data_IF_841308835395
#
_entry.id   IF_841308835395
#
_cell.length_a   1.000
_cell.length_b   1.000
_cell.length_c   1.000
_cell.angle_alpha   90.00
_cell.angle_beta   90.00
_cell.angle_gamma   90.00
#
_symmetry.space_group_name_H-M   'P 1'
#
loop_
_entity.id
_entity.type
_entity.pdbx_description
1 polymer ?
#
# COMPACT_ATOMS: atom_id res chain seq x y z
N UNK A 1 -15.30 8.47 -12.46
CA UNK A 1 -13.78 8.13 -12.01
C UNK A 1 -14.26 7.61 -10.77
N UNK A 2 -14.21 5.90 -10.52
CA UNK A 2 -14.51 5.61 -9.39
C UNK A 2 -13.07 5.25 -8.59
N UNK A 3 -12.82 5.09 -7.06
CA UNK A 3 -11.74 4.47 -6.72
C UNK A 3 -11.02 3.43 -7.26
N UNK A 4 -11.52 2.03 -7.46
CA UNK A 4 -11.06 0.85 -8.36
C UNK A 4 -10.40 1.34 -9.66
N UNK A 5 -11.41 2.43 -10.58
CA UNK A 5 -10.78 2.57 -11.45
C UNK A 5 -9.55 3.40 -11.75
N UNK A 6 -9.18 4.27 -10.43
CA UNK A 6 -7.87 4.70 -10.64
C UNK A 6 -7.44 3.94 -10.07
N UNK A 7 -7.40 2.72 -8.83
CA UNK A 7 -6.46 2.23 -8.61
C UNK A 7 -5.54 0.84 -9.70
N UNK A 8 -6.59 0.60 -10.46
CA UNK A 8 -6.44 0.08 -12.03
C UNK A 8 -5.23 0.50 -12.78
N UNK A 9 -5.82 2.36 -12.88
CA UNK A 9 -4.57 2.85 -13.60
C UNK A 9 -3.06 3.19 -12.69
N UNK A 10 -3.50 2.89 -11.84
CA UNK A 10 -1.58 2.93 -10.93
C UNK A 10 -1.33 2.05 -11.21
N UNK A 11 -2.40 0.72 -10.70
CA UNK A 11 -0.93 -0.59 -11.35
C UNK A 11 -0.57 -0.98 -12.55
N UNK A 12 -1.38 -0.69 -13.56
CA UNK A 12 -1.21 -0.76 -15.25
C UNK A 12 0.02 0.39 -15.11
N UNK A 13 0.31 1.51 -14.42
CA UNK A 13 2.00 2.46 -14.48
C UNK A 13 2.44 1.95 -13.84
N UNK A 14 2.40 0.53 -12.91
CA UNK A 14 3.86 0.29 -12.39
C UNK A 14 3.60 0.91 -10.56
N UNK A 15 2.85 1.15 -10.63
CA UNK A 15 2.36 1.77 -8.95
C UNK A 15 2.62 0.36 -7.97
N UNK A 16 3.55 0.53 -6.79
CA UNK A 16 3.52 -0.68 -6.15
C UNK A 16 2.89 -0.98 -5.26
N UNK A 17 2.26 -1.58 -4.87
CA UNK A 17 1.05 -1.55 -3.62
C UNK A 17 1.22 -1.81 -2.12
N UNK A 18 1.23 -1.44 -1.03
CA UNK A 18 2.27 -2.37 -0.08
C UNK A 18 0.90 -1.69 0.83
N UNK A 19 0.87 -2.39 1.79
CA UNK A 19 -0.11 -2.56 3.09
C UNK A 19 0.57 -2.36 4.33
N UNK A 20 0.26 -1.81 5.07
CA UNK A 20 0.85 -1.42 6.86
C UNK A 20 0.28 -2.82 7.55
N UNK A 21 1.04 -3.32 8.34
CA UNK A 21 0.55 -5.24 9.16
C UNK A 21 -0.24 -4.34 10.22
N UNK A 22 0.41 -3.24 10.83
CA UNK A 22 -0.51 -2.86 12.05
C UNK A 22 -1.87 -2.20 11.88
N UNK A 23 -1.84 -1.51 10.59
CA UNK A 23 -2.88 -1.51 10.28
C UNK A 23 -4.66 -2.39 9.66
N UNK A 24 -3.27 -3.41 9.46
CA UNK A 24 -4.36 -4.69 9.28
C UNK A 24 -5.26 -5.08 10.78
N UNK A 25 -4.33 -5.37 11.37
CA UNK A 25 -4.45 -5.45 12.89
C UNK A 25 -5.54 -4.60 13.22
N UNK A 26 -5.51 -3.24 13.23
CA UNK A 26 -6.07 -2.72 13.77
C UNK A 26 -7.75 -2.23 13.36
N UNK A 27 -7.46 -2.82 12.23
CA UNK A 27 -9.23 -2.92 11.38
C UNK A 27 -9.91 -4.50 10.86
N UNK A 28 -8.97 -5.34 11.85
CA UNK A 28 -9.34 -6.57 12.22
C UNK A 28 -9.61 -7.60 11.17
N UNK A 29 -8.79 -6.83 10.22
CA UNK A 29 -8.54 -7.37 8.87
C UNK A 29 -7.21 -8.50 8.42
N UNK A 30 -7.75 -9.52 7.56
CA UNK A 30 -6.32 -10.69 7.63
C UNK A 30 -5.88 -10.58 5.92
N UNK A 31 -4.50 -11.10 6.02
CA UNK A 31 -4.43 -11.12 4.43
C UNK A 31 -5.45 -11.36 3.11
N UNK A 32 -6.13 -12.01 3.36
CA UNK A 32 -6.99 -12.75 2.92
C UNK A 32 -8.27 -11.95 2.47
N UNK A 33 -8.64 -10.68 3.46
CA UNK A 33 -9.37 -9.15 2.49
C UNK A 33 -8.62 -9.03 2.02
N UNK A 34 -7.24 -8.71 1.36
CA UNK A 34 -6.63 -7.79 0.33
C UNK A 34 -6.68 -8.60 -0.72
N UNK A 35 -6.84 -7.69 -1.43
CA UNK A 35 -7.00 -7.38 -3.28
C UNK A 35 -5.84 -8.43 -3.85
N UNK A 36 -5.78 -8.51 -4.68
CA UNK A 36 -4.19 -10.33 -5.31
C UNK A 36 -3.03 -9.29 -5.64
N UNK A 37 -3.54 -7.71 -6.30
CA UNK A 37 -2.61 -6.68 -6.57
C UNK A 37 -1.30 -6.59 -5.15
N UNK A 38 -1.93 -6.47 -4.24
CA UNK A 38 -1.30 -6.14 -3.21
C UNK A 38 0.20 -6.80 -3.16
N UNK A 39 1.37 -6.46 -3.15
CA UNK A 39 2.17 -7.15 -3.46
C UNK A 39 3.25 -7.69 -2.27
N UNK A 40 3.18 -6.78 -1.01
CA UNK A 40 3.64 -6.99 0.12
C UNK A 40 2.62 -6.36 1.25
N UNK A 41 2.91 -7.11 2.25
CA UNK A 41 2.36 -6.85 3.71
C UNK A 41 3.73 -5.63 4.66
N UNK A 42 3.88 -4.78 4.89
CA UNK A 42 5.00 -4.32 5.73
C UNK A 42 5.04 -3.97 6.76
N UNK A 43 5.80 -3.29 7.52
CA UNK A 43 5.73 -2.87 8.81
C UNK A 43 6.03 -1.17 8.62
N UNK A 44 5.74 -0.39 9.77
CA UNK A 44 6.48 0.10 10.44
C UNK A 44 7.79 0.77 10.19
N UNK A 45 8.61 0.36 10.30
CA UNK A 45 10.00 0.02 9.88
C UNK A 45 10.46 0.16 8.38
N UNK A 46 9.88 -0.82 7.87
CA UNK A 46 10.21 -0.38 5.73
C UNK A 46 8.99 0.64 5.49
N UNK A 47 8.39 1.51 5.76
CA UNK A 47 7.84 2.61 5.49
C UNK A 47 8.53 3.52 5.64
N UNK A 48 9.47 3.40 6.81
CA UNK A 48 10.47 4.83 7.41
C UNK A 48 11.65 4.53 6.46
N UNK A 49 12.29 3.24 5.56
CA UNK A 49 13.41 2.92 5.35
C UNK A 49 12.83 3.48 3.63
N UNK A 50 11.87 3.44 3.34
CA UNK A 50 11.11 3.27 1.88
C UNK A 50 11.39 5.21 1.98
N UNK A 51 10.92 6.01 2.92
CA UNK A 51 11.14 7.24 3.52
C UNK A 51 12.21 8.28 3.31
N UNK A 52 13.02 7.65 3.67
CA UNK A 52 14.93 7.87 3.85
C UNK A 52 15.19 8.07 2.53
N UNK A 53 14.50 6.97 1.24
CA UNK A 53 15.19 6.72 -0.11
C UNK A 53 13.99 7.73 -0.64
N UNK A 54 13.19 7.92 -0.68
CA UNK A 54 12.13 8.80 -1.80
C UNK A 54 12.45 9.83 -1.59
N UNK A 55 12.54 10.61 -2.91
CA UNK A 55 13.02 12.44 -2.68
C UNK A 55 11.69 13.16 -2.10
N UNK A 56 10.58 12.71 -2.53
CA UNK A 56 9.05 13.32 -2.59
C UNK A 56 8.28 12.53 -1.36
N UNK A 57 7.65 12.75 -0.60
CA UNK A 57 6.65 12.14 -0.09
C UNK A 57 5.10 12.86 -0.34
N UNK A 58 4.19 12.52 -0.15
CA UNK A 58 2.66 12.94 -0.67
C UNK A 58 1.83 12.03 0.48
N UNK A 59 1.30 12.61 1.45
CA UNK A 59 0.60 12.25 2.37
C UNK A 59 -0.94 12.97 2.37
N UNK A 60 -1.75 11.76 2.38
CA UNK A 60 -3.12 12.08 2.26
C UNK A 60 -4.10 11.66 3.64
#
# INVERSE_FOLDING_TARGET
MTLKSFLDQAIAAGVKLMVCHQSLDLHDLEPDNLIDEVEEIIGAAALLDMTLEADIILTF
#
